data_IF_244312402955
#
_entry.id   IF_244312402955
#
_cell.length_a   1.000
_cell.length_b   1.000
_cell.length_c   1.000
_cell.angle_alpha   90.00
_cell.angle_beta   90.00
_cell.angle_gamma   90.00
#
_symmetry.space_group_name_H-M   'P 1'
#
loop_
_entity.id
_entity.type
_entity.pdbx_description
1 polymer ?
#
# COMPACT_ATOMS: atom_id res chain seq x y z
N UNK A 1 3.54 15.64 -16.30
CA UNK A 1 3.87 15.53 -15.18
C UNK A 1 5.45 15.32 -14.91
N UNK A 2 6.19 15.60 -14.49
CA UNK A 2 7.20 15.35 -14.28
C UNK A 2 7.27 13.88 -13.20
N UNK A 3 8.69 13.33 -13.90
CA UNK A 3 8.63 12.13 -13.21
C UNK A 3 9.92 12.51 -12.47
N UNK A 4 9.46 12.34 -10.56
CA UNK A 4 10.20 12.29 -9.66
C UNK A 4 10.93 10.89 -9.49
N UNK A 5 9.87 10.07 -9.11
CA UNK A 5 10.16 8.75 -9.00
C UNK A 5 10.88 8.07 -9.81
N UNK A 6 11.88 8.76 -10.45
CA UNK A 6 12.59 7.76 -11.84
C UNK A 6 13.42 6.70 -11.13
N UNK A 7 13.96 5.45 -11.95
CA UNK A 7 14.56 4.21 -11.78
C UNK A 7 15.85 4.55 -11.24
N UNK A 8 16.97 5.81 -11.89
CA UNK A 8 17.54 6.33 -11.19
C UNK A 8 18.00 6.80 -9.57
N UNK A 9 16.48 7.49 -9.24
CA UNK A 9 16.33 8.14 -8.45
C UNK A 9 15.86 7.02 -7.38
N UNK A 10 15.13 6.10 -7.39
CA UNK A 10 14.41 4.74 -6.81
C UNK A 10 16.09 3.86 -5.91
N UNK A 11 16.88 3.44 -7.10
CA UNK A 11 18.00 2.75 -7.12
C UNK A 11 18.85 3.63 -6.39
N UNK A 12 18.65 4.94 -6.67
CA UNK A 12 19.51 5.53 -4.89
C UNK A 12 19.43 5.67 -3.55
N UNK A 13 17.69 5.79 -3.79
CA UNK A 13 17.67 6.04 -2.50
C UNK A 13 17.67 4.65 -1.67
N UNK A 14 17.48 3.19 -2.71
CA UNK A 14 17.16 1.93 -2.15
C UNK A 14 18.71 1.84 -1.60
N UNK A 15 20.00 2.55 -1.89
CA UNK A 15 21.14 2.41 -1.20
C UNK A 15 21.52 3.11 -0.28
N UNK A 16 20.39 3.70 0.30
CA UNK A 16 20.78 4.96 1.83
C UNK A 16 19.67 4.07 2.53
N UNK A 17 19.34 2.66 2.33
CA UNK A 17 18.99 2.03 3.47
C UNK A 17 19.49 0.91 3.69
N UNK A 18 20.17 1.02 5.18
CA UNK A 18 20.64 -0.19 5.68
C UNK A 18 20.11 -1.60 6.07
N UNK A 19 20.28 -2.51 5.55
CA UNK A 19 19.75 -3.71 6.59
C UNK A 19 19.82 -4.29 7.53
N UNK A 20 20.83 -3.11 8.55
CA UNK A 20 20.87 -3.40 10.32
C UNK A 20 19.83 -1.94 10.54
N UNK A 21 19.40 -1.26 10.05
CA UNK A 21 18.69 -0.45 10.33
C UNK A 21 17.01 -0.51 10.22
N UNK A 22 16.98 -1.47 8.88
CA UNK A 22 15.70 -1.64 8.56
C UNK A 22 15.26 -2.64 7.34
N UNK A 23 14.73 -3.25 8.27
CA UNK A 23 14.87 -4.91 7.07
C UNK A 23 13.90 -4.40 5.99
N UNK A 24 13.90 -5.15 5.28
CA UNK A 24 12.67 -5.24 3.79
C UNK A 24 11.45 -5.80 3.97
N UNK A 25 11.22 -6.75 5.13
CA UNK A 25 9.85 -6.93 5.99
C UNK A 25 8.88 -5.95 6.73
N UNK A 26 10.01 -4.75 7.06
CA UNK A 26 9.83 -3.78 7.78
C UNK A 26 9.20 -2.40 6.54
N UNK A 27 10.39 -2.09 5.85
CA UNK A 27 10.18 -0.85 4.81
C UNK A 27 8.48 -1.78 4.24
N UNK A 28 8.68 -3.15 3.37
CA UNK A 28 7.60 -3.47 2.87
C UNK A 28 5.78 -3.18 3.75
N UNK A 29 6.04 -3.27 5.25
CA UNK A 29 4.60 -2.83 5.72
C UNK A 29 4.78 -1.33 6.04
N UNK A 30 5.84 -0.72 6.22
CA UNK A 30 5.45 1.05 5.77
C UNK A 30 5.38 1.52 4.76
N UNK A 31 5.25 1.02 3.54
CA UNK A 31 5.13 1.24 2.11
C UNK A 31 3.39 0.84 1.80
N UNK A 32 3.04 0.09 2.84
CA UNK A 32 1.36 -0.61 2.98
C UNK A 32 1.34 -1.69 2.17
N UNK A 33 2.41 -2.60 2.31
CA UNK A 33 2.61 -3.90 1.63
C UNK A 33 2.22 -4.85 2.61
N UNK A 34 2.42 -6.31 1.97
CA UNK A 34 2.25 -7.13 3.78
C UNK A 34 3.62 -7.27 3.67
N UNK A 35 3.85 -8.34 4.96
CA UNK A 35 5.53 -9.04 5.47
C UNK A 35 5.52 -10.02 4.22
N UNK A 36 4.79 -10.70 3.83
CA UNK A 36 5.04 -11.88 2.85
C UNK A 36 5.46 -11.22 1.73
N UNK A 37 4.78 -10.08 1.23
CA UNK A 37 5.70 -9.03 -0.28
C UNK A 37 7.36 -8.66 0.16
N UNK A 38 7.56 -8.39 1.39
CA UNK A 38 8.89 -8.04 1.94
C UNK A 38 9.56 -9.46 2.13
N UNK A 39 8.96 -10.68 2.57
CA UNK A 39 9.74 -11.67 2.67
C UNK A 39 10.31 -11.95 1.68
N UNK A 40 9.42 -12.35 0.10
CA UNK A 40 9.68 -12.23 -0.91
C UNK A 40 10.94 -11.39 -2.13
N UNK A 41 11.17 -10.29 -0.97
CA UNK A 41 11.67 -9.23 -2.17
C UNK A 41 13.13 -9.68 -1.46
N UNK A 42 13.02 -10.23 0.01
CA UNK A 42 14.58 -10.52 0.84
C UNK A 42 14.91 -11.58 0.13
N UNK A 43 13.67 -13.18 -0.20
CA UNK A 43 14.54 -13.98 -0.63
C UNK A 43 15.15 -13.94 -2.37
N UNK A 44 14.42 -12.91 -3.31
CA UNK A 44 14.38 -12.44 -4.43
C UNK A 44 16.31 -11.87 -4.07
N UNK A 45 16.44 -11.34 -3.73
CA UNK A 45 17.35 -10.26 -3.30
C UNK A 45 18.47 -11.27 -3.31
N UNK A 46 18.41 -12.32 -2.31
CA UNK A 46 19.39 -13.72 -1.98
C UNK A 46 19.73 -14.15 -2.97
N UNK A 47 18.48 -14.86 -3.99
CA UNK A 47 18.76 -15.81 -4.93
C UNK A 47 19.32 -15.01 -6.24
N UNK A 48 19.70 -13.48 -6.08
CA UNK A 48 20.79 -13.49 -7.10
C UNK A 48 21.71 -12.47 -6.63
N UNK A 49 22.06 -13.19 -5.05
CA UNK A 49 23.52 -12.36 -4.22
C UNK A 49 23.90 -11.51 -4.10
N UNK A 50 22.12 -10.31 -4.13
CA UNK A 50 22.18 -9.16 -4.07
C UNK A 50 21.45 -8.31 -3.13
N UNK A 51 21.36 -8.90 -1.84
CA UNK A 51 20.65 -8.45 -0.77
C UNK A 51 20.23 -7.23 -0.44
N UNK A 52 20.71 -5.50 -1.13
CA UNK A 52 20.13 -4.29 -1.03
C UNK A 52 19.23 -4.13 -2.63
N UNK A 53 19.00 -5.62 -3.48
CA UNK A 53 18.12 -5.64 -4.20
C UNK A 53 16.62 -6.01 -3.76
N UNK A 54 16.69 -6.21 -2.74
CA UNK A 54 15.07 -6.59 -1.58
C UNK A 54 14.46 -4.99 -1.25
N UNK A 55 15.35 -4.09 -1.53
CA UNK A 55 14.67 -2.87 -1.18
C UNK A 55 14.35 -2.12 -2.81
N UNK A 56 14.81 -2.14 -3.78
CA UNK A 56 15.06 -2.15 -5.33
C UNK A 56 13.42 -2.46 -5.78
N UNK A 57 13.16 -3.93 -5.55
CA UNK A 57 12.13 -4.62 -5.34
C UNK A 57 10.50 -3.68 -5.12
N UNK A 58 10.75 -3.40 -3.84
CA UNK A 58 9.88 -2.71 -2.28
C UNK A 58 9.81 -1.39 -3.33
N UNK A 59 11.03 -0.60 -3.64
CA UNK A 59 10.59 0.67 -4.35
C UNK A 59 10.30 0.58 -5.94
N UNK A 60 10.12 -0.67 -6.48
CA UNK A 60 9.75 -1.04 -7.73
C UNK A 60 8.03 -1.05 -7.96
N UNK A 61 8.12 -2.00 -6.69
CA UNK A 61 6.52 -1.88 -6.37
C UNK A 61 5.34 -0.87 -5.97
N UNK A 62 6.54 -0.08 -5.65
CA UNK A 62 5.89 0.94 -4.89
C UNK A 62 5.06 1.93 -6.07
N UNK A 63 6.40 2.20 -6.94
CA UNK A 63 6.03 3.24 -8.09
C UNK A 63 5.01 2.59 -9.34
N UNK A 64 5.31 1.42 -9.19
CA UNK A 64 4.00 0.61 -10.21
C UNK A 64 2.94 0.89 -9.32
N UNK A 65 2.65 0.57 -8.35
CA UNK A 65 1.43 0.91 -7.57
C UNK A 65 0.90 2.25 -7.79
N UNK A 66 1.40 3.28 -7.01
CA UNK A 66 1.60 5.02 -7.08
C UNK A 66 1.76 5.87 -8.06
N UNK A 67 2.39 5.18 -8.99
CA UNK A 67 3.02 6.08 -9.84
C UNK A 67 4.22 6.57 -9.42
N UNK A 68 5.03 7.70 -10.24
CA UNK A 68 6.06 8.37 -10.51
C UNK A 68 5.84 9.80 -10.36
N UNK A 69 4.39 9.89 -10.16
CA UNK A 69 4.60 11.75 -9.50
C UNK A 69 4.98 12.48 -8.69
N UNK A 70 4.66 13.24 -8.55
CA UNK A 70 5.41 14.23 -7.47
C UNK A 70 3.82 14.18 -5.79
N UNK A 71 2.79 13.65 -5.96
CA UNK A 71 2.04 13.42 -5.44
C UNK A 71 2.91 12.20 -4.70
N UNK A 72 3.05 10.65 -5.68
CA UNK A 72 3.66 9.89 -4.93
C UNK A 72 4.89 9.68 -4.46
N UNK A 73 5.90 10.90 -4.83
CA UNK A 73 6.70 10.90 -4.41
C UNK A 73 6.64 12.01 -2.95
N UNK A 74 5.97 12.61 -2.79
CA UNK A 74 5.40 13.53 -1.21
C UNK A 74 4.52 12.36 -0.63
N UNK A 75 4.03 11.05 -0.21
CA UNK A 75 3.20 10.32 -0.28
C UNK A 75 4.47 9.43 0.27
N UNK A 76 5.83 9.38 -0.27
CA UNK A 76 6.92 8.44 -0.34
C UNK A 76 7.44 9.08 1.21
N UNK A 77 8.10 10.20 1.29
CA UNK A 77 8.28 11.47 2.27
C UNK A 77 7.60 11.44 2.86
N UNK A 78 5.91 11.33 3.16
CA UNK A 78 5.74 11.25 4.67
C UNK A 78 5.62 9.36 4.81
N UNK A 79 5.70 8.25 4.63
CA UNK A 79 5.98 7.55 4.87
C UNK A 79 7.27 7.12 6.00
N UNK A 80 8.34 7.97 5.32
CA UNK A 80 9.45 7.84 5.88
C UNK A 80 9.75 8.96 7.13
N UNK A 81 8.70 9.86 7.39
CA UNK A 81 8.92 10.45 8.43
C UNK A 81 7.89 10.14 9.23
N UNK A 82 7.15 9.30 9.03
CA UNK A 82 6.21 8.85 9.92
C UNK A 82 7.18 7.77 10.53
N UNK A 83 7.74 6.71 9.92
CA UNK A 83 8.81 5.70 10.52
C UNK A 83 10.17 6.01 10.93
N UNK A 84 10.60 7.52 11.37
CA UNK A 84 11.58 7.92 11.96
C UNK A 84 12.79 8.21 11.19
N UNK A 85 12.77 7.77 9.36
CA UNK A 85 13.48 7.93 8.54
C UNK A 85 13.96 9.00 7.99
N UNK A 86 14.36 9.74 8.63
CA UNK A 86 14.38 11.09 8.44
C UNK A 86 15.61 11.23 7.38
N UNK A 87 16.89 11.01 7.16
CA UNK A 87 17.59 10.89 5.69
C UNK A 87 17.06 10.57 4.23
N UNK A 88 16.07 9.24 4.84
CA UNK A 88 15.34 8.95 3.36
C UNK A 88 14.18 9.76 2.91
N UNK A 89 13.45 10.76 4.13
CA UNK A 89 12.82 11.62 3.68
C UNK A 89 13.35 12.95 3.22
N UNK A 90 14.55 13.33 3.65
CA UNK A 90 14.89 14.51 3.23
C UNK A 90 16.18 14.31 1.48
N UNK A 91 16.63 12.86 1.47
CA UNK A 91 16.78 12.59 0.15
C UNK A 91 15.59 12.66 -0.85
N UNK A 92 14.15 12.19 -0.40
CA UNK A 92 12.88 12.65 -1.39
C UNK A 92 12.56 14.20 -1.29
N UNK A 93 12.77 14.56 -0.23
CA UNK A 93 12.18 16.18 -0.22
C UNK A 93 13.83 16.92 -1.22
N UNK A 94 14.82 16.54 -1.14
CA UNK A 94 16.00 17.50 -2.07
C UNK A 94 15.79 16.85 -3.51
N UNK A 95 14.69 15.90 -3.61
CA UNK A 95 14.58 15.40 -5.15
C UNK A 95 13.33 16.24 -5.70
N UNK A 96 12.21 16.00 -4.75
CA UNK A 96 11.18 17.06 -5.03
C UNK A 96 11.73 18.52 -5.29
N UNK A 97 12.50 19.26 -4.57
CA UNK A 97 13.10 20.54 -4.88
C UNK A 97 13.50 20.83 -5.99
N UNK A 98 14.22 19.61 -6.06
CA UNK A 98 14.71 19.88 -7.69
C UNK A 98 13.85 20.48 -9.18
N UNK A 99 12.85 19.41 -8.72
CA UNK A 99 11.72 19.76 -9.55
C UNK A 99 10.77 21.56 -9.58
N UNK A 100 11.43 22.08 -8.62
CA UNK A 100 10.16 23.09 -7.90
C UNK A 100 9.03 22.91 -7.30
N UNK A 101 8.97 21.57 -6.79
CA UNK A 101 7.80 21.35 -6.22
C UNK A 101 7.87 21.55 -4.89
N UNK A 102 6.74 22.72 -4.22
CA UNK A 102 6.85 22.81 -2.70
C UNK A 102 6.29 21.61 -1.97
N UNK A 103 7.29 21.59 -0.97
CA UNK A 103 7.37 20.36 0.13
C UNK A 103 7.02 20.84 1.39
N UNK A 104 5.95 20.23 1.88
CA UNK A 104 5.24 20.70 2.70
C UNK A 104 6.34 20.64 4.37
N UNK A 105 6.66 21.30 5.54
CA UNK A 105 7.70 21.18 6.34
C UNK A 105 6.97 19.33 7.29
N UNK A 106 7.91 19.02 7.68
CA UNK A 106 7.82 17.62 8.80
C UNK A 106 6.83 17.81 9.67
N UNK A 107 6.55 18.73 10.45
CA UNK A 107 5.36 18.62 11.05
C UNK A 107 3.98 19.19 10.11
N UNK A 108 3.76 19.70 9.24
CA UNK A 108 2.74 20.13 8.30
C UNK A 108 2.72 18.61 7.69
N UNK A 109 3.88 17.72 7.39
CA UNK A 109 3.36 16.33 6.83
C UNK A 109 2.78 15.33 7.72
N UNK A 110 3.28 15.33 8.88
CA UNK A 110 2.90 14.68 9.94
C UNK A 110 1.48 14.82 10.41
N UNK A 111 1.47 16.01 10.99
CA UNK A 111 0.07 16.82 10.98
C UNK A 111 -1.30 16.40 9.61
N UNK A 112 -0.51 16.74 8.57
CA UNK A 112 -1.95 16.02 7.42
C UNK A 112 -2.17 14.70 7.87
N UNK A 113 -0.84 13.80 8.04
CA UNK A 113 -1.35 12.20 7.87
C UNK A 113 -2.16 11.57 9.03
N UNK A 114 -2.19 12.84 10.41
CA UNK A 114 -2.78 12.05 12.16
C UNK A 114 -4.56 12.68 12.30
N UNK A 115 -4.42 13.64 10.43
CA UNK A 115 -5.86 14.00 10.57
C UNK A 115 -6.92 12.34 10.41
N UNK A 116 -7.69 12.39 11.17
CA UNK A 116 -8.94 11.46 10.75
C UNK A 116 -9.55 11.89 9.47
N UNK A 117 -9.48 10.75 8.54
CA UNK A 117 -10.59 11.47 7.11
C UNK A 117 -11.69 11.41 7.87
N UNK A 118 -12.68 12.79 8.19
CA UNK A 118 -13.70 12.90 7.85
C UNK A 118 -14.88 12.15 6.53
N UNK A 119 -14.80 11.12 6.80
CA UNK A 119 -15.91 10.10 6.34
C UNK A 119 -17.29 10.79 6.17
N UNK A 120 -17.42 11.17 5.13
CA UNK A 120 -18.85 12.21 5.21
C UNK A 120 -19.99 10.52 5.78
N UNK A 121 -20.73 10.92 6.74
CA UNK A 121 -21.21 10.33 7.40
C UNK A 121 -22.32 9.49 6.51
N UNK A 122 -22.37 8.22 6.27
CA UNK A 122 -23.09 7.67 5.86
C UNK A 122 -24.65 7.55 6.24
N UNK A 123 -25.47 7.90 5.70
CA UNK A 123 -26.97 7.76 6.93
C UNK A 123 -27.12 5.98 7.00
N UNK A 124 -26.87 6.61 8.50
CA UNK A 124 -27.09 5.08 9.24
C UNK A 124 -28.76 4.91 9.22
N UNK A 125 -28.89 4.06 8.24
CA UNK A 125 -30.52 3.56 8.06
C UNK A 125 -30.58 2.22 9.36
N UNK A 126 -31.32 3.18 10.38
CA UNK A 126 -32.07 2.30 11.21
C UNK A 126 -32.59 0.97 10.28
N UNK A 127 -32.48 -0.07 11.49
CA UNK A 127 -33.72 -1.21 10.93
C UNK A 127 -34.54 -1.27 11.66
N UNK A 128 -35.87 -0.46 11.53
CA UNK A 128 -36.87 -0.56 12.30
C UNK A 128 -37.30 -1.77 12.45
N UNK A 129 -38.24 -2.26 13.57
CA UNK A 129 -38.50 -3.62 13.99
C UNK A 129 -40.28 -3.36 13.72
N UNK A 130 -40.40 -4.11 12.78
CA UNK A 130 -42.21 -4.67 13.12
C UNK A 130 -42.93 -4.93 11.68
N UNK A 131 -44.04 -5.72 11.73
CA UNK A 131 -44.69 -6.58 12.34
C UNK A 131 -45.71 -7.50 11.08
N UNK A 132 -45.48 -8.95 11.29
CA UNK A 132 -46.79 -9.91 10.72
C UNK A 132 -47.65 -9.46 9.77
N UNK A 133 -48.66 -10.44 8.57
CA UNK A 133 -48.22 -12.05 8.97
C UNK A 133 -49.09 -12.62 7.47
N UNK A 134 -49.31 -13.56 7.60
CA UNK A 134 -49.49 -14.43 6.91
C UNK A 134 -49.36 -14.92 5.41
N UNK A 135 -49.40 -16.29 5.32
CA UNK A 135 -49.99 -17.00 3.96
C UNK A 135 -49.02 -18.27 3.91
N UNK A 136 -49.46 -19.66 4.47
CA UNK A 136 -48.82 -21.09 4.06
C UNK A 136 -49.50 -21.71 2.95
N UNK A 137 -48.84 -22.12 2.22
CA UNK A 137 -49.45 -23.77 1.41
C UNK A 137 -48.01 -24.34 0.80
N UNK A 138 -47.93 -25.37 1.59
CA UNK A 138 -47.37 -26.46 0.65
C UNK A 138 -47.97 -27.16 -0.42
N UNK A 139 -47.32 -27.71 -1.41
CA UNK A 139 -47.22 -29.25 -2.17
C UNK A 139 -46.15 -29.08 -2.94
N UNK A 140 -45.60 -30.35 -2.74
CA UNK A 140 -44.49 -31.30 -3.57
C UNK A 140 -45.66 -32.75 -4.32
N UNK A 141 -45.26 -33.06 -5.00
CA UNK A 141 -44.02 -33.67 -6.08
C UNK A 141 -44.34 -34.56 -7.28
N UNK A 142 -43.34 -34.30 -8.07
CA UNK A 142 -43.32 -35.50 -9.10
C UNK A 142 -41.69 -35.39 -9.42
N UNK A 143 -40.59 -36.27 -8.67
CA UNK A 143 -40.84 -37.77 -9.13
C UNK A 143 -40.19 -38.35 -10.31
N UNK A 144 -38.90 -39.43 -10.78
CA UNK A 144 -38.53 -39.80 -11.22
C UNK A 144 -37.59 -39.16 -12.01
N UNK A 145 -35.95 -39.39 -11.27
CA UNK A 145 -35.25 -40.76 -11.34
C UNK A 145 -34.69 -41.09 -12.92
N UNK A 146 -33.48 -41.19 -13.35
CA UNK A 146 -32.11 -41.80 -12.56
C UNK A 146 -31.54 -41.67 -13.90
N UNK A 147 -29.93 -41.12 -13.25
CA UNK A 147 -28.83 -42.02 -14.29
C UNK A 147 -28.31 -41.93 -15.72
N UNK A 148 -27.35 -41.98 -16.20
CA UNK A 148 -25.86 -42.09 -16.23
C UNK A 148 -25.66 -41.57 -17.38
N UNK A 149 -23.90 -41.32 -17.29
CA UNK A 149 -22.85 -41.95 -16.89
C UNK A 149 -21.54 -41.05 -17.18
N UNK A 150 -20.64 -40.87 -16.20
CA UNK A 150 -19.36 -40.12 -16.55
C UNK A 150 -18.68 -41.64 -17.47
N UNK A 151 -17.74 -41.44 -18.10
CA UNK A 151 -15.95 -41.53 -18.24
C UNK A 151 -15.77 -40.82 -20.26
#
# INVERSE_FOLDING_TARGET
MAKILTDKFVLALSKQLDLANVSPRQLSVFLGFSKAAGTNAMVAGNLTMNPASSFDDLFSKYVMKHGRGSVSALNLRGIFLENEMKDCADFVKAELEKFNIPVPSDEDTLMERDKPVSLPNLPSGTPGEGTEAAGVAQTDPADHLYEEIET
#
